data_IF_604790747650
#
_entry.id   IF_604790747650
#
_cell.length_a   1.000
_cell.length_b   1.000
_cell.length_c   1.000
_cell.angle_alpha   90.00
_cell.angle_beta   90.00
_cell.angle_gamma   90.00
#
_symmetry.space_group_name_H-M   'P 1'
#
loop_
_entity.id
_entity.type
_entity.pdbx_description
1 polymer ?
#
# COMPACT_ATOMS: atom_id res chain seq x y z
N UNK A 1 14.62 30.95 21.67
CA UNK A 1 14.04 31.51 20.98
C UNK A 1 13.85 30.97 19.69
N UNK A 2 15.17 30.59 19.17
CA UNK A 2 14.67 30.16 17.33
C UNK A 2 14.77 28.41 18.01
N UNK A 3 15.25 27.88 19.11
CA UNK A 3 14.85 26.48 19.37
C UNK A 3 13.74 26.17 19.69
N UNK A 4 12.79 27.34 20.34
CA UNK A 4 11.61 27.41 20.63
C UNK A 4 10.58 27.42 19.88
N UNK A 5 10.96 28.39 18.60
CA UNK A 5 9.91 28.24 17.47
C UNK A 5 10.17 26.67 16.47
N UNK A 6 11.49 26.33 16.57
CA UNK A 6 11.43 24.82 16.01
C UNK A 6 10.76 23.62 16.70
N UNK A 7 10.54 23.83 18.13
CA UNK A 7 9.73 22.96 18.80
C UNK A 7 8.52 22.97 18.84
N UNK A 8 7.83 24.15 18.52
CA UNK A 8 6.39 24.53 18.52
C UNK A 8 6.32 23.77 16.90
N UNK A 9 6.68 24.24 16.08
CA UNK A 9 6.02 24.00 14.78
C UNK A 9 6.55 22.52 14.43
N UNK A 10 7.32 21.78 15.24
CA UNK A 10 7.78 20.64 15.42
C UNK A 10 6.25 19.62 16.18
N UNK A 11 6.14 20.23 17.27
CA UNK A 11 4.41 19.87 17.53
C UNK A 11 3.10 20.11 16.93
N UNK A 12 3.16 20.79 16.50
CA UNK A 12 2.35 21.58 15.63
C UNK A 12 2.25 20.56 14.32
N UNK A 13 3.24 20.27 13.35
CA UNK A 13 3.70 19.20 12.30
C UNK A 13 3.28 17.78 12.81
N UNK A 14 3.41 17.39 14.10
CA UNK A 14 3.50 16.42 14.48
C UNK A 14 1.55 15.68 14.60
N UNK A 15 0.76 16.86 15.30
CA UNK A 15 -0.60 17.02 15.23
C UNK A 15 -1.62 17.45 14.17
N UNK A 16 -1.41 17.79 12.83
CA UNK A 16 -1.31 17.39 11.69
C UNK A 16 -1.32 16.54 11.09
N UNK A 17 0.08 16.28 11.69
CA UNK A 17 0.21 14.34 10.74
C UNK A 17 -0.76 13.76 11.72
N UNK A 18 -0.84 13.62 12.63
CA UNK A 18 -2.00 12.58 13.17
C UNK A 18 -3.26 12.75 13.09
N UNK A 19 -3.84 14.15 12.78
CA UNK A 19 -4.99 14.13 11.91
C UNK A 19 -5.36 13.66 10.30
N UNK A 20 -3.85 13.89 9.70
CA UNK A 20 -4.30 13.37 8.78
C UNK A 20 -4.22 11.55 8.17
N UNK A 21 -3.56 11.20 9.07
CA UNK A 21 -3.64 9.92 9.69
C UNK A 21 -5.48 9.29 9.60
N UNK A 22 -5.84 9.88 10.28
CA UNK A 22 -7.13 9.54 10.94
C UNK A 22 -8.18 10.20 9.32
N UNK A 23 -7.99 10.88 8.90
CA UNK A 23 -8.66 11.18 7.61
C UNK A 23 -8.30 10.28 6.61
N UNK A 24 -7.18 10.02 6.21
CA UNK A 24 -6.60 8.77 5.11
C UNK A 24 -7.32 7.61 5.45
N UNK A 25 -7.14 7.12 6.85
CA UNK A 25 -7.54 6.04 7.18
C UNK A 25 -9.14 5.72 6.45
N UNK A 26 -10.04 6.35 7.17
CA UNK A 26 -11.58 6.30 6.66
C UNK A 26 -11.70 6.18 4.68
N UNK A 27 -10.59 7.10 4.26
CA UNK A 27 -10.76 6.97 2.97
C UNK A 27 -10.27 6.01 1.97
N UNK A 28 -9.01 5.44 2.62
CA UNK A 28 -8.12 3.99 2.39
C UNK A 28 -8.92 2.71 2.40
N UNK A 29 -9.87 2.75 3.56
CA UNK A 29 -10.76 1.95 3.97
C UNK A 29 -12.09 1.56 2.39
N UNK A 30 -12.16 2.93 2.26
CA UNK A 30 -13.41 3.09 0.95
C UNK A 30 -12.21 2.27 0.00
N UNK A 31 -11.62 2.63 -0.90
CA UNK A 31 -10.48 2.53 -1.79
C UNK A 31 -9.87 1.49 -2.24
N UNK A 32 -9.95 0.74 -0.36
CA UNK A 32 -9.89 -1.03 -0.56
C UNK A 32 -10.63 -1.89 -1.01
N UNK A 33 -12.02 -1.04 -0.56
CA UNK A 33 -13.27 -2.20 -1.27
C UNK A 33 -13.61 -2.06 -2.33
N UNK A 34 -13.12 -0.39 -3.39
CA UNK A 34 -13.29 -0.90 -4.13
C UNK A 34 -12.81 -1.04 -5.15
N UNK A 35 -11.22 -1.16 -4.92
CA UNK A 35 -10.41 -1.75 -5.78
C UNK A 35 -9.83 -3.48 -5.57
N UNK A 36 -9.65 -3.89 -4.41
CA UNK A 36 -9.43 -4.97 -3.87
C UNK A 36 -10.80 -6.03 -3.63
N UNK A 37 -11.19 -6.71 -4.43
CA UNK A 37 -12.98 -6.94 -4.39
C UNK A 37 -12.47 -8.71 -3.78
N UNK A 38 -11.58 -9.01 -4.67
CA UNK A 38 -11.67 -10.88 -4.81
C UNK A 38 -10.32 -10.75 -3.77
N UNK A 39 -9.91 -12.06 -3.26
CA UNK A 39 -9.25 -12.85 -2.71
C UNK A 39 -7.90 -12.67 -3.28
N UNK A 40 -7.75 -13.03 -4.32
CA UNK A 40 -6.61 -12.77 -5.14
C UNK A 40 -5.79 -11.29 -5.29
N UNK A 41 -6.81 -10.44 -5.63
CA UNK A 41 -6.61 -8.96 -5.60
C UNK A 41 -6.04 -8.37 -4.55
N UNK A 42 -6.62 -9.30 -2.80
CA UNK A 42 -6.06 -9.07 -1.45
C UNK A 42 -4.11 -9.28 -1.17
N UNK A 43 -4.43 -10.64 -1.85
CA UNK A 43 -3.32 -11.20 -1.67
C UNK A 43 -2.05 -10.56 -2.48
N UNK A 44 -2.41 -10.21 -3.68
CA UNK A 44 -1.58 -9.58 -4.48
C UNK A 44 -1.18 -8.19 -3.87
N UNK A 45 -1.57 -7.50 -3.15
CA UNK A 45 -1.73 -6.16 -2.66
C UNK A 45 -1.08 -6.83 -1.10
N UNK A 46 -1.43 -7.84 -0.33
CA UNK A 46 -0.09 -8.03 0.53
C UNK A 46 0.80 -8.12 0.17
N UNK A 47 1.33 -8.78 -1.24
CA UNK A 47 2.61 -9.53 -1.02
C UNK A 47 3.66 -8.46 -1.77
N UNK A 48 2.67 -7.48 -2.13
CA UNK A 48 3.13 -5.97 -2.59
C UNK A 48 4.40 -5.66 -1.53
N UNK A 49 5.85 -5.59 -1.14
CA UNK A 49 6.48 -5.27 -0.73
C UNK A 49 7.59 -4.36 -1.03
N UNK A 50 7.25 -4.10 -2.30
CA UNK A 50 8.95 -3.64 -2.77
C UNK A 50 10.02 -4.74 -3.20
N UNK A 51 9.77 -5.79 -2.25
CA UNK A 51 10.53 -6.86 -2.96
C UNK A 51 10.34 -7.79 -3.69
N UNK A 52 9.28 -8.29 -3.90
CA UNK A 52 9.16 -9.43 -4.55
C UNK A 52 8.08 -8.74 -5.94
N UNK A 53 9.05 -9.50 -7.06
CA UNK A 53 8.55 -8.80 -8.43
C UNK A 53 7.59 -9.42 -9.08
N UNK A 54 6.64 -8.81 -10.27
CA UNK A 54 5.85 -9.84 -10.41
C UNK A 54 5.70 -11.15 -10.81
N UNK A 55 6.60 -11.32 -11.23
CA UNK A 55 7.10 -13.27 -11.13
C UNK A 55 7.33 -14.25 -9.94
N UNK A 56 7.36 -12.98 -9.30
CA UNK A 56 7.65 -14.17 -7.43
C UNK A 56 6.23 -13.38 -6.54
N UNK A 57 5.28 -12.42 -7.24
CA UNK A 57 4.28 -12.68 -7.01
C UNK A 57 3.16 -13.93 -7.11
N UNK A 58 3.49 -14.16 -8.68
CA UNK A 58 2.75 -14.94 -9.60
C UNK A 58 2.75 -16.63 -9.20
N UNK A 59 4.60 -16.48 -8.76
CA UNK A 59 4.69 -17.70 -8.50
C UNK A 59 4.11 -18.29 -6.96
N UNK A 60 4.37 -17.36 -6.13
CA UNK A 60 3.41 -17.67 -4.54
C UNK A 60 2.10 -17.37 -4.82
N UNK A 61 1.43 -16.74 -5.62
CA UNK A 61 -0.09 -17.70 -5.71
C UNK A 61 -0.10 -18.64 -6.41
N UNK A 62 0.89 -19.33 -7.31
CA UNK A 62 -0.05 -20.20 -7.67
C UNK A 62 0.83 -21.57 -6.80
N UNK A 63 1.23 -21.38 -5.98
CA UNK A 63 2.06 -22.43 -4.73
C UNK A 63 0.94 -21.96 -3.75
N UNK A 64 -0.34 -20.69 -3.87
CA UNK A 64 -1.13 -21.09 -2.59
C UNK A 64 -2.55 -21.89 -3.75
N UNK A 65 -2.39 -22.05 -4.81
CA UNK A 65 -3.59 -22.60 -5.86
C UNK A 65 -4.06 -21.53 -6.57
N UNK A 66 -3.56 -20.19 -6.79
CA UNK A 66 -4.23 -19.08 -7.33
C UNK A 66 -3.57 -19.27 -8.84
N UNK A 67 -4.46 -19.40 -9.30
CA UNK A 67 -3.41 -19.36 -11.03
C UNK A 67 -3.90 -17.78 -11.69
N UNK A 68 -2.73 -16.67 -11.49
CA UNK A 68 -2.61 -15.32 -11.85
C UNK A 68 -0.96 -15.37 -12.66
N UNK A 69 -1.58 -14.61 -13.70
CA UNK A 69 -0.13 -14.13 -14.73
C UNK A 69 0.48 -12.66 -14.04
N UNK A 70 1.59 -12.33 -14.37
CA UNK A 70 2.43 -11.76 -13.60
C UNK A 70 2.17 -10.15 -14.44
N UNK A 71 1.88 -10.52 -15.32
CA UNK A 71 0.94 -9.26 -16.11
C UNK A 71 0.21 -8.62 -15.77
N UNK A 72 -0.31 -10.07 -15.11
CA UNK A 72 -2.33 -9.24 -14.38
C UNK A 72 -1.88 -8.71 -12.64
N UNK A 73 -0.76 -8.74 -12.37
CA UNK A 73 0.30 -8.04 -11.26
C UNK A 73 0.47 -6.95 -11.32
N UNK A 74 1.24 -6.47 -12.78
CA UNK A 74 1.64 -5.54 -12.84
C UNK A 74 -0.03 -4.43 -13.48
N UNK A 75 -0.64 -4.79 -14.36
CA UNK A 75 -1.97 -4.12 -14.27
C UNK A 75 -2.43 -3.67 -13.26
N UNK A 76 -2.43 -4.64 -12.07
CA UNK A 76 -3.47 -4.13 -10.86
C UNK A 76 -2.30 -3.03 -9.96
N UNK A 77 -1.18 -3.25 -10.21
CA UNK A 77 -0.33 -2.04 -9.78
C UNK A 77 -0.11 -1.09 -10.20
N UNK A 78 -0.06 -0.91 -11.61
CA UNK A 78 -0.51 0.54 -12.22
C UNK A 78 -1.84 0.75 -12.10
N UNK A 79 -2.81 0.37 -12.21
CA UNK A 79 -4.28 0.40 -11.20
C UNK A 79 -4.08 1.71 -9.68
N UNK A 80 -3.19 0.25 -8.89
CA UNK A 80 -3.52 0.73 -7.52
C UNK A 80 -2.55 1.65 -7.23
N UNK A 81 -1.41 2.40 -8.48
CA UNK A 81 -0.50 3.40 -8.12
C UNK A 81 -1.54 4.63 -8.18
N UNK A 82 -2.32 4.90 -9.21
CA UNK A 82 -2.94 5.98 -9.73
C UNK A 82 -4.00 6.30 -8.12
N UNK A 83 -4.04 5.49 -7.23
CA UNK A 83 -5.17 5.71 -6.38
C UNK A 83 -4.12 5.63 -5.20
N UNK A 84 -2.63 5.65 -4.56
CA UNK A 84 -2.09 5.32 -3.68
C UNK A 84 -2.24 4.54 -2.70
N UNK A 85 -2.84 3.60 -3.42
CA UNK A 85 -2.84 2.05 -2.52
C UNK A 85 -1.21 1.16 -2.91
N UNK A 86 -0.35 1.43 -3.37
CA UNK A 86 0.86 1.25 -3.43
C UNK A 86 1.56 2.72 -4.55
N UNK A 87 3.00 2.69 -3.78
CA UNK A 87 3.72 3.26 -4.39
C UNK A 87 5.43 2.09 -4.65
N UNK A 88 5.63 2.83 -5.59
CA UNK A 88 6.90 2.20 -6.04
C UNK A 88 7.96 2.23 -5.21
N UNK A 89 8.87 0.99 -5.35
CA UNK A 89 9.61 0.37 -3.83
C UNK A 89 10.79 1.67 -4.59
N UNK A 90 11.09 2.10 -3.57
CA UNK A 90 12.61 2.97 -3.75
C UNK A 90 14.01 2.13 -4.17
N UNK A 91 14.34 0.92 -4.00
CA UNK A 91 15.17 0.26 -4.00
C UNK A 91 15.33 -0.53 -5.04
N UNK A 92 14.26 -1.24 -5.83
CA UNK A 92 13.81 -2.17 -6.54
C UNK A 92 12.59 -1.26 -7.99
N UNK A 93 13.56 -1.00 -9.26
CA UNK A 93 13.34 -0.46 -9.77
C UNK A 93 11.81 -1.18 -10.08
N UNK A 94 11.09 -1.07 -10.76
CA UNK A 94 9.15 -1.58 -11.41
C UNK A 94 8.80 -2.47 -10.46
N UNK A 95 8.85 -2.17 -9.03
CA UNK A 95 8.44 -3.17 -8.03
C UNK A 95 7.76 -1.90 -7.50
N UNK A 96 6.64 -2.26 -6.42
CA UNK A 96 5.69 -1.50 -6.07
C UNK A 96 4.98 -2.07 -4.01
N UNK A 97 5.19 -0.94 -3.15
CA UNK A 97 5.04 -1.45 -2.22
C UNK A 97 3.82 -1.30 -1.59
N UNK A 98 2.76 -2.10 -0.62
CA UNK A 98 1.40 -1.27 -0.16
C UNK A 98 2.00 -0.24 0.83
N UNK A 99 0.93 0.69 0.58
CA UNK A 99 0.90 1.81 1.70
C UNK A 99 0.85 1.35 3.12
N UNK A 100 -0.17 0.60 3.30
CA UNK A 100 -0.47 -0.12 4.66
C UNK A 100 -0.86 -1.31 4.79
N UNK A 101 -0.73 -2.15 5.59
CA UNK A 101 -1.16 -3.81 5.82
C UNK A 101 -2.39 -3.72 5.31
N UNK A 102 -3.23 -4.63 5.21
CA UNK A 102 -4.98 -5.00 5.14
C UNK A 102 -5.51 -5.48 6.94
N UNK A 103 -4.26 -6.15 7.63
CA UNK A 103 -4.39 -6.37 8.87
C UNK A 103 -4.29 -5.36 9.37
N UNK A 104 -3.70 -3.92 9.76
CA UNK A 104 -3.73 -2.84 10.32
C UNK A 104 -4.64 -2.77 9.98
N UNK A 105 -5.92 -2.03 9.24
CA UNK A 105 -7.07 -1.92 9.08
C UNK A 105 -8.08 -2.71 9.43
N UNK A 106 -7.14 -3.80 9.87
CA UNK A 106 -8.67 -5.01 10.36
C UNK A 106 -9.69 -5.15 8.99
N UNK A 107 -8.95 -5.40 8.03
CA UNK A 107 -10.08 -5.78 6.70
C UNK A 107 -9.25 -7.24 6.47
N UNK A 108 -10.07 -8.01 6.47
CA UNK A 108 -10.05 -9.59 5.82
C UNK A 108 -9.59 -10.07 4.28
#
# INVERSE_FOLDING_TARGET
>A
MTTEITQELLKELKEQTKWLRVLAIFRLKEIIKEFLITKEQKRIYELSDGKNSTRDIAKKLLAEGIKISHQTVANYWKKWSTVGLVIPSEKYPGRFEKVISLKDLEIE
#
